data_IF_978524939918
#
_entry.id   IF_978524939918
#
_cell.length_a   1.000
_cell.length_b   1.000
_cell.length_c   1.000
_cell.angle_alpha   90.00
_cell.angle_beta   90.00
_cell.angle_gamma   90.00
#
_symmetry.space_group_name_H-M   'P 1'
#
loop_
_entity.id
_entity.type
_entity.pdbx_description
1 polymer ?
#
# COMPACT_ATOMS: atom_id res chain seq x y z
N UNK A 1 14.21 -7.35 4.68
CA UNK A 1 13.06 -7.73 4.08
C UNK A 1 11.73 -6.85 3.52
N UNK A 2 10.85 -6.53 4.21
CA UNK A 2 10.29 -5.28 3.69
C UNK A 2 10.49 -4.55 2.70
N UNK A 3 11.77 -3.67 2.52
CA UNK A 3 12.65 -3.23 1.31
C UNK A 3 12.85 -3.93 0.14
N UNK A 4 13.11 -5.18 0.16
CA UNK A 4 12.91 -6.11 -1.29
C UNK A 4 11.80 -6.29 -1.55
N UNK A 5 10.72 -7.00 -0.47
CA UNK A 5 9.09 -6.60 -0.87
C UNK A 5 8.43 -5.52 -1.56
N UNK A 6 8.55 -4.04 -1.00
CA UNK A 6 8.04 -3.02 -1.44
C UNK A 6 8.94 -2.71 -2.85
N UNK A 7 10.05 -2.68 -3.01
CA UNK A 7 10.43 -2.30 -4.38
C UNK A 7 10.01 -3.42 -5.51
N UNK A 8 9.94 -4.80 -5.33
CA UNK A 8 9.62 -5.83 -6.30
C UNK A 8 8.07 -5.67 -6.59
N UNK A 9 7.53 -5.05 -5.38
CA UNK A 9 5.83 -4.43 -6.05
C UNK A 9 5.70 -3.27 -7.07
N UNK A 10 6.69 -2.52 -6.63
CA UNK A 10 6.83 -1.37 -7.45
C UNK A 10 7.87 -1.28 -8.79
N UNK A 11 8.49 -2.25 -9.03
CA UNK A 11 8.66 -2.42 -10.18
C UNK A 11 8.07 -3.46 -11.16
N UNK A 12 7.92 -4.16 -10.62
CA UNK A 12 6.36 -4.69 -11.58
C UNK A 12 5.61 -3.89 -11.62
N UNK A 13 5.40 -3.36 -11.29
CA UNK A 13 4.00 -2.16 -11.82
C UNK A 13 4.65 -1.30 -12.31
N UNK A 14 5.37 -0.81 -12.48
CA UNK A 14 5.66 0.00 -13.14
C UNK A 14 6.34 -0.28 -14.98
N UNK A 15 6.85 -1.66 -14.85
CA UNK A 15 6.93 -2.68 -16.03
C UNK A 15 5.86 -3.14 -16.66
N UNK A 16 4.74 -3.35 -15.87
CA UNK A 16 3.56 -3.81 -16.49
C UNK A 16 2.52 -2.32 -16.79
N UNK A 17 2.47 -1.40 -15.81
CA UNK A 17 1.92 0.02 -16.65
C UNK A 17 2.74 0.99 -17.06
N UNK A 18 3.98 0.87 -17.49
CA UNK A 18 4.98 1.79 -18.23
C UNK A 18 4.85 3.01 -16.93
N UNK A 19 6.60 3.12 -17.74
CA UNK A 19 7.15 5.05 -17.20
C UNK A 19 6.47 5.60 -17.46
N UNK A 20 5.29 5.97 -18.20
CA UNK A 20 4.22 7.26 -18.09
C UNK A 20 2.98 7.22 -16.85
N UNK A 21 3.02 6.24 -16.57
CA UNK A 21 2.01 5.72 -15.49
C UNK A 21 2.57 5.25 -14.07
N UNK A 22 3.92 5.46 -14.00
CA UNK A 22 4.94 5.08 -12.92
C UNK A 22 4.21 5.66 -11.67
N UNK A 23 4.15 7.33 -11.98
CA UNK A 23 3.60 7.66 -10.51
C UNK A 23 2.10 6.68 -9.42
N UNK A 24 1.04 6.64 -10.98
CA UNK A 24 0.08 5.29 -10.21
C UNK A 24 0.71 4.06 -9.81
N UNK A 25 1.78 3.86 -10.47
CA UNK A 25 2.26 2.13 -10.29
C UNK A 25 2.63 2.46 -8.45
N UNK A 26 3.35 3.84 -8.15
CA UNK A 26 4.11 4.21 -6.91
C UNK A 26 2.90 4.73 -5.98
N UNK A 27 1.89 5.13 -6.34
CA UNK A 27 0.72 5.19 -5.47
C UNK A 27 -0.10 4.10 -5.19
N UNK A 28 -0.38 2.92 -5.75
CA UNK A 28 -0.58 1.91 -5.71
C UNK A 28 0.46 1.00 -4.98
N UNK A 29 1.68 0.92 -4.90
CA UNK A 29 2.32 0.57 -4.00
C UNK A 29 2.71 0.97 -2.60
N UNK A 30 2.57 2.50 -2.71
CA UNK A 30 2.32 2.65 -1.47
C UNK A 30 1.05 2.24 -0.80
N UNK A 31 -0.32 2.24 -1.17
CA UNK A 31 -1.54 1.59 -0.86
C UNK A 31 -1.28 0.57 -0.42
N UNK A 32 -0.42 -0.59 -1.08
CA UNK A 32 -0.70 -1.66 -0.85
C UNK A 32 0.16 -1.84 0.84
N UNK A 33 1.45 -1.32 0.66
CA UNK A 33 2.28 -1.46 1.66
C UNK A 33 1.75 -0.31 2.65
N UNK A 34 1.19 0.62 2.84
CA UNK A 34 0.59 1.04 3.95
C UNK A 34 -0.69 0.47 4.81
N UNK A 35 -1.20 -0.61 4.36
CA UNK A 35 -1.93 -1.40 4.95
C UNK A 35 -1.38 -2.50 6.06
N UNK A 36 -0.32 -2.58 5.95
CA UNK A 36 0.65 -3.29 6.74
C UNK A 36 1.92 -3.06 7.32
N UNK A 37 2.47 -1.75 6.87
CA UNK A 37 3.52 -1.05 7.36
C UNK A 37 3.15 0.17 8.06
N UNK A 38 4.00 0.46 9.36
CA UNK A 38 3.65 2.46 9.63
C UNK A 38 3.75 2.86 8.64
N UNK A 39 3.05 4.61 8.76
CA UNK A 39 3.75 5.65 7.81
C UNK A 39 4.90 5.60 7.37
N UNK A 40 5.92 6.14 8.71
CA UNK A 40 7.02 6.47 8.93
C UNK A 40 8.37 5.32 8.42
N UNK A 41 7.91 4.60 8.23
CA UNK A 41 8.72 3.29 7.96
C UNK A 41 8.10 3.26 6.97
N UNK A 42 7.27 3.24 6.32
CA UNK A 42 7.10 2.49 4.84
C UNK A 42 7.79 3.89 3.80
N UNK A 43 7.56 5.39 4.47
CA UNK A 43 7.59 6.69 3.99
C UNK A 43 9.89 5.93 3.54
N UNK A 44 10.33 6.02 4.95
CA UNK A 44 11.87 5.99 4.48
C UNK A 44 12.38 4.59 3.75
N UNK A 45 11.70 3.45 3.65
CA UNK A 45 11.76 2.16 2.95
C UNK A 45 11.47 2.74 1.39
N UNK A 46 10.30 3.44 0.98
CA UNK A 46 9.88 3.65 -0.37
C UNK A 46 10.02 4.89 -1.02
N UNK A 47 10.22 5.76 -0.10
CA UNK A 47 10.96 7.41 -0.87
C UNK A 47 12.16 7.09 -1.72
N UNK A 48 13.25 6.67 -1.76
CA UNK A 48 14.52 6.02 -2.80
C UNK A 48 13.70 5.80 -4.03
N UNK A 49 13.13 4.75 -3.94
CA UNK A 49 12.25 4.41 -4.89
C UNK A 49 11.71 5.63 -5.85
N UNK A 50 10.94 6.27 -5.37
CA UNK A 50 10.42 7.52 -5.89
C UNK A 50 11.67 8.54 -6.66
N UNK A 51 12.53 8.37 -5.74
CA UNK A 51 14.04 9.08 -6.69
C UNK A 51 14.46 8.52 -8.05
N UNK A 52 14.63 7.23 -7.49
CA UNK A 52 15.16 6.30 -8.87
C UNK A 52 14.71 6.11 -9.61
N UNK A 53 12.88 6.44 -10.09
CA UNK A 53 12.11 6.78 -10.54
C UNK A 53 12.41 8.13 -11.32
N UNK A 54 12.22 8.92 -10.43
CA UNK A 54 12.43 10.41 -10.60
C UNK A 54 13.98 10.84 -11.77
N UNK A 55 14.77 9.99 -11.37
CA UNK A 55 16.40 9.84 -12.06
C UNK A 55 16.10 9.53 -13.46
N UNK A 56 15.27 8.01 -13.61
CA UNK A 56 15.24 7.18 -14.93
C UNK A 56 14.56 8.52 -15.78
N UNK A 57 13.35 8.67 -15.09
CA UNK A 57 12.67 9.86 -16.36
C UNK A 57 12.50 11.17 -16.46
N UNK A 58 13.63 11.62 -15.78
CA UNK A 58 13.86 12.80 -15.49
C UNK A 58 13.00 14.16 -15.54
N UNK A 59 12.48 13.51 -14.69
CA UNK A 59 10.54 14.34 -14.30
C UNK A 59 11.02 14.94 -12.82
N UNK A 60 10.34 15.84 -12.19
CA UNK A 60 10.40 16.59 -10.99
C UNK A 60 10.20 15.29 -9.80
N UNK A 61 10.50 15.06 -8.82
CA UNK A 61 10.67 14.18 -7.47
C UNK A 61 9.66 14.05 -7.23
N UNK A 62 9.06 15.39 -6.64
CA UNK A 62 7.50 15.63 -6.48
C UNK A 62 6.10 14.67 -7.46
N UNK A 63 6.84 14.14 -8.64
CA UNK A 63 5.73 14.03 -9.56
C UNK A 63 5.29 12.29 -9.64
N UNK A 64 6.56 12.03 -8.63
CA UNK A 64 6.45 10.35 -7.97
C UNK A 64 6.61 9.95 -6.63
N UNK A 65 7.08 11.14 -5.85
CA UNK A 65 6.92 11.16 -4.52
C UNK A 65 5.76 11.58 -3.76
N UNK A 66 4.59 12.12 -4.30
CA UNK A 66 3.57 12.79 -3.81
C UNK A 66 2.68 11.41 -3.67
N UNK A 67 2.06 10.81 -4.95
CA UNK A 67 1.17 9.31 -5.18
C UNK A 67 1.91 8.62 -4.51
N UNK A 68 3.14 8.67 -3.83
CA UNK A 68 3.67 7.03 -3.65
C UNK A 68 3.28 7.38 -1.76
N UNK A 69 3.18 8.69 -1.45
CA UNK A 69 3.42 9.38 0.19
C UNK A 69 1.59 9.43 0.14
N UNK A 70 0.80 9.56 -0.68
CA UNK A 70 -0.48 9.80 -1.07
C UNK A 70 -0.98 8.17 -0.64
N UNK A 71 -0.72 7.21 -1.25
CA UNK A 71 -1.03 5.74 -1.42
C UNK A 71 -1.14 5.12 -0.23
N UNK A 72 0.61 5.77 0.31
CA UNK A 72 1.04 4.99 1.83
C UNK A 72 -0.11 5.42 3.08
N UNK A 73 -0.02 6.41 3.24
CA UNK A 73 -0.91 7.56 3.92
C UNK A 73 -2.33 6.99 3.71
N UNK A 74 -3.11 6.95 2.37
CA UNK A 74 -4.74 6.90 2.72
C UNK A 74 -4.75 4.87 3.09
N UNK A 75 -3.51 4.12 2.67
CA UNK A 75 -3.83 2.71 3.00
C UNK A 75 -3.71 2.30 4.61
N UNK A 76 -2.72 3.56 4.81
CA UNK A 76 -2.38 3.59 6.30
C UNK A 76 -3.20 3.94 7.58
N UNK A 77 -4.32 5.00 6.80
CA UNK A 77 -5.32 5.45 7.38
C UNK A 77 -7.06 4.85 7.52
N UNK A 78 -7.01 4.05 6.24
CA UNK A 78 -8.30 3.70 6.37
C UNK A 78 -8.44 2.01 5.95
N UNK A 79 -7.56 1.72 5.49
CA UNK A 79 -7.58 0.09 5.45
C UNK A 79 -6.79 -0.86 6.53
N UNK A 80 -7.88 -1.62 7.23
CA UNK A 80 -7.59 -2.61 8.04
C UNK A 80 -5.98 -3.58 7.42
N UNK A 81 -5.35 -3.70 7.82
CA UNK A 81 -4.92 -3.90 9.33
C UNK A 81 -4.26 -3.16 10.19
N UNK A 82 -3.99 -1.86 9.56
CA UNK A 82 -3.38 -1.40 10.30
C UNK A 82 -3.80 -0.57 11.76
N UNK A 83 -2.56 -0.40 12.42
CA UNK A 83 -3.20 -0.38 13.67
C UNK A 83 -3.93 1.11 14.50
N UNK A 84 -4.25 2.02 13.09
CA UNK A 84 -4.88 3.17 13.29
C UNK A 84 -6.22 2.84 13.13
N UNK A 85 -6.35 2.21 12.06
CA UNK A 85 -7.82 2.17 11.25
C UNK A 85 -8.66 0.10 12.31
N UNK A 86 -7.46 -0.38 12.91
CA UNK A 86 -8.38 -0.98 13.93
C UNK A 86 -8.97 -0.38 15.24
N UNK A 87 -8.14 0.20 15.87
CA UNK A 87 -8.21 1.20 16.76
C UNK A 87 -9.82 1.77 16.66
N UNK A 88 -9.85 2.39 15.46
CA UNK A 88 -11.26 3.31 15.35
C UNK A 88 -12.20 2.39 14.83
N UNK A 89 -11.90 1.42 14.52
CA UNK A 89 -13.52 0.19 14.17
C UNK A 89 -13.89 -0.49 15.17
N UNK A 90 -12.54 -0.69 16.01
CA UNK A 90 -13.37 -1.21 18.12
C UNK A 90 -13.47 0.05 18.70
N UNK A 91 -13.19 1.42 18.66
CA UNK A 91 -14.20 2.34 19.69
C UNK A 91 -15.01 2.16 18.82
N UNK A 92 -15.32 2.21 17.62
CA UNK A 92 -17.27 2.62 17.39
C UNK A 92 -17.73 1.42 16.75
N UNK A 93 -17.17 0.34 17.17
CA UNK A 93 -18.03 -1.02 17.33
C UNK A 93 -17.97 -1.40 16.18
N UNK A 94 -17.82 -1.59 14.95
CA UNK A 94 -17.70 -1.53 13.60
C UNK A 94 -16.62 -2.79 13.01
N UNK A 95 -17.48 -3.68 12.79
CA UNK A 95 -16.97 -4.69 12.04
C UNK A 95 -15.87 -4.47 10.96
N UNK A 96 -14.68 -5.15 11.08
CA UNK A 96 -13.40 -5.19 10.57
C UNK A 96 -13.52 -4.85 8.79
N UNK A 97 -14.32 -5.87 8.70
CA UNK A 97 -14.61 -6.27 7.34
C UNK A 97 -15.15 -5.22 6.72
N UNK A 98 -16.25 -5.15 7.19
CA UNK A 98 -17.05 -3.52 6.84
C UNK A 98 -16.19 -2.19 6.47
N UNK A 99 -15.20 -2.32 7.87
CA UNK A 99 -14.41 -0.87 7.41
C UNK A 99 -13.35 -1.30 6.02
N UNK A 100 -12.85 -2.86 6.11
CA UNK A 100 -12.19 -2.58 4.57
C UNK A 100 -12.93 -2.71 3.14
N UNK A 101 -14.35 -2.93 3.69
CA UNK A 101 -14.95 -2.60 2.14
C UNK A 101 -15.27 -1.23 2.03
N UNK A 102 -15.53 -0.44 2.82
CA UNK A 102 -15.57 1.20 2.87
C UNK A 102 -14.00 1.69 2.49
N UNK A 103 -13.17 1.17 3.24
CA UNK A 103 -11.48 1.68 3.13
C UNK A 103 -11.18 1.92 2.29
N UNK A 104 -11.02 0.60 1.51
CA UNK A 104 -10.45 0.40 0.02
C UNK A 104 -10.76 1.59 -0.54
N UNK A 105 -12.17 1.71 -1.34
CA UNK A 105 -12.90 2.65 -1.66
C UNK A 105 -12.08 3.87 -1.49
N UNK A 106 -12.38 4.72 -0.89
CA UNK A 106 -12.20 5.91 0.45
C UNK A 106 -10.22 5.78 -0.25
N UNK A 107 -9.83 4.79 0.46
CA UNK A 107 -8.26 4.88 0.34
C UNK A 107 -7.79 5.07 -1.27
N UNK A 108 -8.24 4.30 -2.44
CA UNK A 108 -8.25 4.80 -3.55
C UNK A 108 -8.59 5.92 -4.37
N UNK A 109 -9.60 6.61 -3.96
CA UNK A 109 -9.89 7.92 -4.20
C UNK A 109 -9.33 8.98 -3.53
N UNK A 110 -8.71 9.18 -2.55
CA UNK A 110 -7.87 9.98 -1.94
C UNK A 110 -6.34 9.46 -2.41
N UNK A 111 -5.88 8.57 -2.76
CA UNK A 111 -5.10 8.52 -3.54
C UNK A 111 -4.54 9.16 -4.77
N UNK A 112 -5.93 8.66 -5.59
CA UNK A 112 -5.73 9.24 -7.29
C UNK A 112 -6.15 10.54 -6.96
N UNK A 113 -6.79 11.57 -5.88
CA UNK A 113 -7.44 12.52 -5.71
C UNK A 113 -6.03 13.47 -5.34
N UNK A 114 -5.91 13.13 -4.15
CA UNK A 114 -4.55 13.80 -3.37
C UNK A 114 -2.95 13.27 -4.11
N UNK A 115 -2.71 11.86 -4.47
CA UNK A 115 -1.66 11.55 -4.82
C UNK A 115 -1.09 12.14 -6.34
N UNK A 116 -2.37 10.91 -7.48
CA UNK A 116 -2.19 10.67 -8.68
C UNK A 116 -2.34 11.99 -9.18
N UNK A 117 -3.52 13.06 -9.48
CA UNK A 117 -3.61 14.43 -9.91
C UNK A 117 -3.39 15.35 -9.49
N UNK A 118 -3.44 15.68 -7.80
CA UNK A 118 -2.16 16.74 -7.26
C UNK A 118 -0.93 16.47 -7.38
N UNK A 119 -0.15 15.20 -7.59
CA UNK A 119 1.29 15.15 -7.67
C UNK A 119 1.81 14.99 -9.09
N UNK A 120 0.82 15.11 -10.03
CA UNK A 120 1.03 15.72 -11.57
C UNK A 120 1.02 17.35 -11.93
N UNK A 121 0.05 17.72 -11.32
CA UNK A 121 -0.21 19.24 -11.33
C UNK A 121 1.08 20.06 -10.96
N UNK A 122 1.41 19.49 -9.69
CA UNK A 122 2.91 19.86 -8.82
C UNK A 122 3.83 19.83 -9.31
N UNK A 123 4.22 18.04 -9.81
CA UNK A 123 5.17 17.78 -10.37
C UNK A 123 5.53 18.81 -11.39
N UNK A 124 4.85 18.94 -12.35
CA UNK A 124 4.96 19.54 -13.72
C UNK A 124 5.05 21.24 -13.55
N UNK A 125 5.03 21.42 -12.42
CA UNK A 125 4.93 23.32 -12.29
C UNK A 125 6.14 23.27 -11.06
N UNK A 126 6.64 22.44 -10.20
CA UNK A 126 7.31 22.40 -9.63
C UNK A 126 8.88 21.51 -9.70
N UNK A 127 9.73 22.10 -10.17
CA UNK A 127 10.78 20.89 -10.80
C UNK A 127 12.15 21.09 -9.60
N UNK A 128 12.28 20.10 -8.70
CA UNK A 128 12.43 19.46 -7.71
C UNK A 128 13.82 18.52 -7.94
N UNK A 129 14.93 19.08 -7.87
CA UNK A 129 15.92 18.41 -8.03
C UNK A 129 16.18 17.37 -6.88
N UNK A 130 16.83 16.19 -7.18
CA UNK A 130 17.20 15.08 -6.41
C UNK A 130 17.77 15.57 -4.89
N UNK A 131 17.87 15.08 -4.05
CA UNK A 131 18.90 15.69 -2.82
C UNK A 131 20.56 15.39 -3.47
N UNK A 132 21.40 15.72 -2.86
CA UNK A 132 23.20 15.92 -3.51
C UNK A 132 23.47 14.33 -2.83
N UNK A 133 23.12 13.84 -1.99
CA UNK A 133 23.01 12.42 -1.18
C UNK A 133 22.65 11.09 -1.95
N UNK A 134 21.32 11.41 -2.45
CA UNK A 134 20.85 10.52 -3.18
C UNK A 134 21.35 9.79 -4.82
N UNK A 135 22.47 10.88 -5.12
CA UNK A 135 23.41 10.47 -6.27
C UNK A 135 24.37 9.17 -6.42
N UNK A 136 24.47 8.61 -4.79
CA UNK A 136 25.23 7.87 -4.26
C UNK A 136 24.42 6.44 -3.89
N UNK A 137 23.08 6.54 -3.99
CA UNK A 137 22.39 5.19 -4.15
C UNK A 137 22.86 4.27 -5.36
N UNK A 138 23.82 3.61 -4.79
CA UNK A 138 23.87 2.23 -5.98
C UNK A 138 22.82 1.22 -5.98
N UNK A 139 22.50 1.15 -7.26
CA UNK A 139 21.14 0.31 -7.14
C UNK A 139 22.13 -1.23 -7.54
N UNK A 140 22.23 -1.76 -6.11
CA UNK A 140 22.57 -3.25 -6.14
C UNK A 140 21.63 -3.71 -6.39
N UNK A 141 22.00 -4.90 -7.05
CA UNK A 141 21.18 -5.62 -7.51
C UNK A 141 20.99 -6.89 -6.59
N UNK A 142 20.17 -6.59 -5.63
CA UNK A 142 19.37 -7.42 -4.67
C UNK A 142 18.43 -8.64 -5.39
N UNK A 143 18.61 -9.49 -5.05
CA UNK A 143 17.65 -10.51 -4.99
C UNK A 143 16.16 -10.44 -4.75
N UNK A 144 15.58 -9.97 -6.06
CA UNK A 144 13.99 -9.56 -5.22
C UNK A 144 13.18 -10.51 -5.22
N UNK A 145 12.57 -10.94 -4.06
CA UNK A 145 11.49 -11.91 -3.73
C UNK A 145 10.48 -12.10 -5.12
N UNK A 146 10.20 -13.62 -5.43
CA UNK A 146 8.95 -13.03 -6.45
C UNK A 146 7.97 -12.79 -5.93
N UNK A 147 6.97 -11.98 -6.99
CA UNK A 147 6.25 -10.74 -6.37
C UNK A 147 4.55 -11.07 -6.18
N UNK A 148 4.75 -12.72 -6.49
CA UNK A 148 3.53 -13.04 -6.13
C UNK A 148 3.68 -13.49 -4.48
N UNK A 149 4.85 -14.47 -4.06
CA UNK A 149 4.98 -14.17 -2.72
C UNK A 149 4.88 -12.66 -1.67
N UNK A 150 5.49 -11.90 -1.87
CA UNK A 150 4.86 -10.83 -1.83
C UNK A 150 3.70 -10.17 -1.45
N UNK A 151 2.61 -10.27 -2.51
CA UNK A 151 1.55 -9.82 -2.52
C UNK A 151 0.74 -10.46 -2.24
N UNK A 152 0.76 -12.23 -1.85
CA UNK A 152 0.42 -12.98 -0.64
C UNK A 152 0.42 -13.10 0.88
N UNK A 153 1.79 -12.75 1.34
CA UNK A 153 1.54 -12.13 2.44
C UNK A 153 1.24 -11.28 3.12
N UNK A 154 1.30 -9.82 2.08
CA UNK A 154 0.20 -8.84 2.07
C UNK A 154 -1.36 -8.88 2.35
N UNK A 155 -1.83 -9.59 1.40
CA UNK A 155 -3.09 -9.75 0.80
C UNK A 155 -3.69 -11.24 2.04
N UNK A 156 -3.09 -12.13 2.27
CA UNK A 156 -3.49 -12.88 3.09
C UNK A 156 -4.47 -12.17 4.57
N UNK A 157 -4.02 -12.02 5.24
CA UNK A 157 -4.54 -10.92 6.47
C UNK A 157 -6.12 -11.01 6.38
N UNK A 158 -6.28 -9.61 4.71
CA UNK A 158 -7.15 -8.80 4.39
C UNK A 158 -8.02 -10.21 3.74
N UNK A 159 -7.81 -11.03 3.13
CA UNK A 159 -8.63 -11.95 2.53
C UNK A 159 -9.21 -12.59 3.45
N UNK A 160 -8.75 -13.29 4.48
CA UNK A 160 -9.10 -14.07 5.86
C UNK A 160 -9.94 -13.05 6.46
N UNK A 161 -10.04 -12.18 6.66
CA UNK A 161 -10.62 -10.56 7.61
C UNK A 161 -12.02 -10.66 7.11
N UNK A 162 -12.24 -10.76 5.31
CA UNK A 162 -13.13 -9.99 4.62
C UNK A 162 -13.96 -11.50 4.78
N UNK A 163 -13.39 -12.78 4.51
CA UNK A 163 -13.90 -13.83 4.12
C UNK A 163 -14.67 -14.20 5.49
N UNK A 164 -14.22 -14.22 6.81
CA UNK A 164 -14.62 -14.10 7.92
C UNK A 164 -15.82 -12.93 8.36
N UNK A 165 -15.79 -12.09 7.56
CA UNK A 165 -17.06 -10.88 7.85
C UNK A 165 -18.17 -11.58 6.72
N UNK A 166 -17.80 -11.79 5.63
CA UNK A 166 -19.19 -12.32 4.80
C UNK A 166 -19.29 -13.48 4.94
N UNK A 167 -18.33 -14.25 5.65
CA UNK A 167 -19.86 -15.56 5.94
C UNK A 167 -20.47 -15.60 7.38
N UNK A 168 -20.69 -14.40 7.70
CA UNK A 168 -21.81 -14.26 8.64
C UNK A 168 -23.05 -13.68 8.59
N UNK A 169 -22.78 -13.29 7.10
CA UNK A 169 -23.70 -12.58 6.05
C UNK A 169 -24.45 -14.20 4.74
N UNK A 170 -23.93 -14.96 5.12
CA UNK A 170 -24.27 -16.32 4.18
C UNK A 170 -24.98 -17.34 5.17
N UNK A 171 -26.15 -18.22 4.70
CA UNK A 171 -26.80 -19.20 5.42
C UNK A 171 -25.78 -20.18 5.17
N UNK A 172 -24.40 -20.00 6.03
CA UNK A 172 -23.63 -21.48 6.16
C UNK A 172 -23.71 -21.89 7.82
N UNK A 173 -23.58 -23.52 8.02
CA UNK A 173 -23.61 -24.01 8.99
C UNK A 173 -22.61 -23.26 10.65
N UNK A 174 -23.34 -23.54 11.46
CA UNK A 174 -22.96 -22.86 12.61
C UNK A 174 -21.21 -22.91 13.02
N UNK A 175 -21.23 -24.48 13.03
CA UNK A 175 -19.28 -25.15 13.13
C UNK A 175 -18.54 -24.46 12.06
N UNK A 176 -18.77 -24.04 10.72
CA UNK A 176 -18.46 -23.26 9.52
C UNK A 176 -17.85 -22.08 10.14
N UNK A 177 -18.84 -21.27 10.28
CA UNK A 177 -19.01 -19.99 10.57
C UNK A 177 -18.26 -19.60 11.83
N UNK A 178 -18.20 -20.59 13.10
CA UNK A 178 -17.55 -20.33 14.15
C UNK A 178 -15.70 -20.48 13.60
N UNK A 179 -15.73 -21.41 12.62
CA UNK A 179 -14.01 -21.58 12.37
C UNK A 179 -13.60 -20.47 11.20
N UNK A 180 -14.48 -20.02 10.76
CA UNK A 180 -13.64 -19.14 9.57
C UNK A 180 -14.07 -17.88 10.87
N UNK A 181 -14.49 -17.22 11.52
CA UNK A 181 -14.57 -16.11 12.43
C UNK A 181 -13.44 -16.11 13.45
N UNK A 182 -13.01 -17.24 13.99
CA UNK A 182 -11.18 -17.60 14.27
C UNK A 182 -10.39 -17.26 13.66
N UNK A 183 -10.66 -17.75 12.54
CA UNK A 183 -9.40 -17.71 11.60
C UNK A 183 -8.92 -16.35 11.39
N UNK A 184 -10.04 -15.70 11.06
CA UNK A 184 -10.44 -13.98 10.38
C UNK A 184 -10.36 -13.23 11.63
N UNK A 185 -9.92 -13.45 13.14
CA UNK A 185 -9.40 -12.75 13.89
C UNK A 185 -8.08 -12.28 13.77
N UNK A 186 -8.21 -10.63 13.60
CA UNK A 186 -7.06 -9.54 13.20
C UNK A 186 -5.88 -10.67 13.81
N UNK A 187 -5.48 -10.65 15.30
CA UNK A 187 -4.68 -11.28 15.52
C UNK A 187 -4.44 -12.92 15.29
N UNK A 188 -5.18 -13.43 14.35
CA UNK A 188 -4.47 -14.73 14.11
C UNK A 188 -4.07 -14.73 12.63
N UNK A 189 -4.94 -13.61 11.66
CA UNK A 189 -4.28 -13.81 10.46
C UNK A 189 -3.17 -12.69 10.47
N UNK A 190 -2.29 -12.20 11.51
CA UNK A 190 -1.22 -11.25 10.90
C UNK A 190 -0.03 -12.23 11.62
N UNK A 191 -0.39 -13.51 12.15
CA UNK A 191 0.63 -14.50 12.56
C UNK A 191 1.00 -15.52 11.43
#
# INVERSE_FOLDING_TARGET
EVSCGAQRIAQTLIDKLGQKKAGVALGITGLVIGTTVFFEAGVVVLIPLAFSVAKQTKKSTLYYAIPLLAGLASGYAFVPPSAGSVLVADSLGVNLGVMIMVGIPTALICMVVAGVIWGRFIGDKVFTKLPVNVEEIKDEPKELPPFGLVLGVILIPLVLILISTISKYLPIPANVQNVLAFIGKPFLALT
#
